data_IF_940509279086
#
_entry.id   IF_940509279086
#
_cell.length_a   1.000
_cell.length_b   1.000
_cell.length_c   1.000
_cell.angle_alpha   90.00
_cell.angle_beta   90.00
_cell.angle_gamma   90.00
#
_symmetry.space_group_name_H-M   'P 1'
#
loop_
_entity.id
_entity.type
_entity.pdbx_description
1 polymer ?
#
# COMPACT_ATOMS: atom_id res chain seq x y z
N UNK A 1 52.60 -37.04 6.83
CA UNK A 1 51.49 -36.26 5.56
C UNK A 1 50.40 -36.99 6.18
N UNK A 2 50.07 -35.65 7.20
CA UNK A 2 48.22 -36.46 7.34
C UNK A 2 47.25 -36.11 6.31
N UNK A 3 46.67 -36.68 6.16
CA UNK A 3 45.41 -36.84 4.91
C UNK A 3 44.76 -36.05 5.51
N UNK A 4 43.73 -35.05 4.93
CA UNK A 4 43.08 -34.18 5.82
C UNK A 4 41.54 -35.70 5.35
N UNK A 5 41.24 -36.01 5.64
CA UNK A 5 39.78 -36.49 5.31
C UNK A 5 38.80 -35.39 5.54
N UNK A 6 38.75 -35.09 4.40
CA UNK A 6 36.83 -33.93 4.18
C UNK A 6 36.43 -35.17 3.80
N UNK A 7 35.65 -35.75 5.08
CA UNK A 7 34.61 -36.03 4.23
C UNK A 7 32.95 -34.92 3.48
N UNK A 8 32.94 -35.53 2.13
CA UNK A 8 32.29 -35.03 1.17
C UNK A 8 31.31 -34.59 1.99
N UNK A 9 31.10 -33.04 2.57
CA UNK A 9 30.34 -32.16 3.14
C UNK A 9 30.48 -30.89 2.50
N UNK A 10 29.48 -31.23 2.13
CA UNK A 10 28.76 -29.73 1.00
C UNK A 10 28.38 -28.10 1.95
N UNK A 11 28.59 -27.37 1.94
CA UNK A 11 28.45 -25.90 2.74
C UNK A 11 26.78 -25.77 2.37
N UNK A 12 26.11 -25.23 3.49
CA UNK A 12 24.86 -24.87 3.09
C UNK A 12 24.14 -23.89 2.17
N UNK A 13 25.33 -22.64 1.86
CA UNK A 13 24.98 -21.84 0.76
C UNK A 13 25.15 -22.92 -0.85
N UNK A 14 26.30 -23.74 -0.84
CA UNK A 14 26.21 -24.58 -2.22
C UNK A 14 24.99 -25.21 -2.04
N UNK A 15 24.35 -26.49 -1.03
CA UNK A 15 23.11 -26.86 -1.35
C UNK A 15 21.77 -26.01 -1.76
N UNK A 16 21.76 -25.20 -0.86
CA UNK A 16 20.70 -24.08 -1.23
C UNK A 16 20.68 -24.07 -3.21
N UNK A 17 21.62 -23.34 -2.98
CA UNK A 17 21.68 -22.63 -4.41
C UNK A 17 21.60 -23.60 -5.81
N UNK A 18 22.14 -25.16 -4.94
CA UNK A 18 21.62 -25.85 -5.90
C UNK A 18 20.16 -26.23 -6.24
N UNK A 19 19.70 -26.33 -4.92
CA UNK A 19 18.26 -26.73 -4.60
C UNK A 19 17.23 -25.68 -5.65
N UNK A 20 17.89 -24.46 -5.08
CA UNK A 20 17.02 -23.81 -6.35
C UNK A 20 16.96 -23.67 -7.61
N UNK A 21 18.78 -23.55 -8.04
CA UNK A 21 18.72 -23.35 -9.55
C UNK A 21 17.85 -24.69 -10.43
N UNK A 22 17.24 -25.70 -9.35
CA UNK A 22 16.90 -26.58 -10.32
C UNK A 22 15.01 -26.30 -10.02
N UNK A 23 14.51 -25.21 -9.49
CA UNK A 23 13.31 -25.72 -8.84
C UNK A 23 12.77 -24.11 -10.09
N UNK A 24 11.26 -24.32 -10.73
CA UNK A 24 10.94 -23.72 -11.08
C UNK A 24 9.47 -22.77 -10.50
N UNK A 25 9.15 -21.89 -10.74
CA UNK A 25 8.01 -21.27 -10.04
C UNK A 25 7.08 -21.50 -10.70
N UNK A 26 6.02 -21.79 -9.63
CA UNK A 26 5.01 -22.15 -10.21
C UNK A 26 3.87 -20.90 -11.12
N UNK A 27 3.37 -21.67 -11.90
CA UNK A 27 2.92 -20.52 -12.82
C UNK A 27 1.31 -20.52 -12.87
N UNK A 28 0.26 -21.72 -12.45
CA UNK A 28 -0.86 -21.98 -11.86
C UNK A 28 -1.34 -20.43 -11.78
N UNK A 29 -2.27 -19.86 -11.89
CA UNK A 29 -3.31 -19.03 -11.53
C UNK A 29 -4.64 -19.20 -11.04
N UNK A 30 -4.74 -18.79 -9.55
CA UNK A 30 -6.18 -18.31 -9.63
C UNK A 30 -6.19 -17.09 -8.93
N UNK A 31 -8.02 -16.56 -9.33
CA UNK A 31 -8.66 -15.59 -8.81
C UNK A 31 -8.91 -14.88 -7.75
N UNK A 32 -8.43 -14.35 -7.10
CA UNK A 32 -9.43 -13.97 -5.83
C UNK A 32 -9.68 -12.55 -5.01
N UNK A 33 -10.99 -12.53 -3.88
CA UNK A 33 -11.22 -11.43 -3.76
C UNK A 33 -9.97 -11.02 -2.78
N UNK A 34 -9.39 -9.77 -2.54
CA UNK A 34 -8.12 -9.05 -2.12
C UNK A 34 -8.16 -9.64 -0.54
N UNK A 35 -9.21 -9.56 -0.17
CA UNK A 35 -9.49 -10.22 1.39
C UNK A 35 -9.01 -11.56 1.51
N UNK A 36 -8.83 -12.41 0.85
CA UNK A 36 -8.35 -13.20 0.72
C UNK A 36 -6.99 -13.70 -0.27
N UNK A 37 -6.48 -12.56 -0.34
CA UNK A 37 -4.88 -12.28 -1.10
C UNK A 37 -3.67 -12.34 -0.25
N UNK A 38 -4.02 -12.23 1.22
CA UNK A 38 -2.52 -12.08 1.98
C UNK A 38 -1.93 -12.91 2.15
N UNK A 39 -0.68 -12.68 2.08
CA UNK A 39 0.38 -13.78 1.71
C UNK A 39 0.90 -14.30 0.44
N UNK A 40 -0.16 -14.18 -0.67
CA UNK A 40 0.07 -14.88 -1.82
C UNK A 40 0.47 -14.00 -2.71
N UNK A 41 1.25 -14.54 -4.28
CA UNK A 41 2.33 -13.93 -4.93
C UNK A 41 1.16 -13.56 -6.36
N UNK A 42 1.73 -12.10 -6.09
CA UNK A 42 0.98 -11.82 -7.44
C UNK A 42 1.32 -12.43 -9.01
N UNK A 43 0.52 -12.70 -9.42
CA UNK A 43 0.68 -13.74 -11.25
C UNK A 43 0.88 -13.06 -12.20
N UNK A 44 0.37 -11.31 -11.80
CA UNK A 44 0.75 -10.43 -13.13
C UNK A 44 0.75 -8.98 -12.66
N UNK A 45 1.58 -8.25 -13.44
CA UNK A 45 1.67 -7.03 -12.70
C UNK A 45 0.15 -6.40 -12.97
N UNK A 46 0.09 -5.76 -11.69
CA UNK A 46 -1.05 -4.06 -11.08
C UNK A 46 -0.68 -3.31 -11.94
N UNK A 47 -1.49 -2.75 -13.09
CA UNK A 47 -1.25 -1.72 -13.65
C UNK A 47 -2.40 -0.58 -13.02
N UNK A 48 -2.42 0.34 -12.80
CA UNK A 48 -3.51 1.26 -12.81
C UNK A 48 -4.29 1.78 -13.12
N UNK A 49 -5.60 1.84 -13.08
CA UNK A 49 -6.98 1.87 -13.48
C UNK A 49 -7.06 3.42 -13.66
N UNK A 50 -6.59 4.31 -12.81
CA UNK A 50 -6.87 5.81 -12.69
C UNK A 50 -5.50 6.50 -11.62
N UNK A 51 -5.44 7.80 -12.02
CA UNK A 51 -4.54 8.37 -10.97
C UNK A 51 -5.06 8.60 -9.62
N UNK A 52 -4.17 8.73 -9.19
CA UNK A 52 -3.85 8.82 -7.00
C UNK A 52 -3.10 10.44 -7.01
N UNK A 53 -3.58 11.31 -6.45
CA UNK A 53 -5.50 11.05 -6.49
C UNK A 53 -6.03 11.79 -7.99
N UNK A 54 -6.91 11.32 -7.83
CA UNK A 54 -7.96 11.65 -8.90
C UNK A 54 -8.41 12.97 -9.63
N UNK A 55 -7.87 13.79 -8.71
CA UNK A 55 -8.05 15.34 -8.66
C UNK A 55 -6.96 16.31 -8.24
N UNK A 56 -7.12 17.77 -9.00
CA UNK A 56 -6.31 18.45 -7.55
C UNK A 56 -7.03 18.34 -6.32
N UNK A 57 -6.10 18.27 -5.17
CA UNK A 57 -6.91 19.16 -4.10
C UNK A 57 -5.86 19.24 -2.89
N UNK A 58 -6.77 19.64 -1.73
CA UNK A 58 -6.00 20.25 -0.55
C UNK A 58 -5.09 19.25 0.09
N UNK A 59 -3.75 19.38 0.30
CA UNK A 59 -3.06 18.60 1.40
C UNK A 59 -3.55 19.46 2.91
N UNK A 60 -3.98 20.32 3.42
CA UNK A 60 -4.15 20.71 4.78
C UNK A 60 -5.73 21.73 5.09
N UNK A 61 -6.00 21.78 6.04
CA UNK A 61 -7.26 22.71 6.32
C UNK A 61 -6.87 24.06 6.30
N UNK A 62 -7.65 24.70 5.22
CA UNK A 62 -7.24 26.04 5.23
C UNK A 62 -7.88 26.81 4.41
N UNK A 63 -7.17 27.66 3.13
CA UNK A 63 -8.19 28.33 2.06
C UNK A 63 -7.30 28.67 0.90
N UNK A 64 -8.44 28.03 -0.17
CA UNK A 64 -7.88 28.05 -1.29
C UNK A 64 -7.93 29.45 -2.17
N UNK A 65 -7.00 30.03 -2.38
CA UNK A 65 -6.97 31.29 -3.47
C UNK A 65 -6.46 31.50 -4.61
N UNK A 66 -6.36 32.98 -4.68
CA UNK A 66 -5.75 33.07 -6.24
C UNK A 66 -4.51 34.24 -6.03
N UNK A 67 -3.52 33.75 -6.85
CA UNK A 67 -2.22 34.74 -6.06
C UNK A 67 -2.55 36.21 -6.78
N UNK A 68 -3.53 36.56 -7.44
CA UNK A 68 -3.53 37.92 -7.66
C UNK A 68 -4.58 39.00 -6.57
N UNK A 69 -5.51 37.93 -5.95
CA UNK A 69 -6.14 38.10 -4.45
C UNK A 69 -5.47 38.29 -3.41
N UNK A 70 -4.56 37.85 -3.20
CA UNK A 70 -3.76 38.13 -2.35
C UNK A 70 -2.88 40.00 -1.99
N UNK A 71 -3.29 40.39 -0.94
CA UNK A 71 -2.38 41.58 -0.38
C UNK A 71 -2.02 41.51 0.59
N UNK A 72 -1.12 41.97 1.38
CA UNK A 72 -0.68 41.85 2.69
C UNK A 72 -1.83 42.60 3.72
N UNK A 73 -2.40 43.31 3.08
CA UNK A 73 -3.32 45.09 3.71
C UNK A 73 -4.28 44.38 3.51
N UNK A 74 -4.82 43.52 2.62
CA UNK A 74 -6.87 43.40 2.46
C UNK A 74 -7.09 41.46 2.60
N UNK A 75 -7.78 41.65 3.70
CA UNK A 75 -8.89 40.53 4.25
C UNK A 75 -9.40 40.21 3.30
N UNK A 76 -9.56 38.87 3.15
CA UNK A 76 -10.47 38.47 1.91
C UNK A 76 -11.58 37.49 2.53
N UNK A 77 -12.67 38.00 2.10
CA UNK A 77 -13.96 37.77 2.27
C UNK A 77 -14.12 36.40 1.92
N UNK A 78 -14.67 35.30 2.83
CA UNK A 78 -14.51 33.89 2.55
C UNK A 78 -16.47 33.31 1.69
N UNK A 79 -15.76 33.52 0.32
CA UNK A 79 -17.51 33.47 -0.53
C UNK A 79 -17.63 31.76 -0.52
N UNK A 80 -17.56 31.05 -0.22
CA UNK A 80 -17.76 29.38 0.41
C UNK A 80 -16.71 28.42 1.03
N UNK A 81 -17.29 26.82 0.85
CA UNK A 81 -16.47 26.24 1.72
C UNK A 81 -16.59 25.04 0.93
N UNK A 82 -15.63 24.08 0.97
CA UNK A 82 -15.34 22.74 -0.01
C UNK A 82 -15.03 21.55 0.70
N UNK A 83 -15.36 20.62 1.09
CA UNK A 83 -15.21 19.46 1.59
C UNK A 83 -14.90 18.32 0.96
N UNK A 84 -14.80 17.14 1.42
CA UNK A 84 -14.43 15.84 0.55
C UNK A 84 -15.63 15.36 0.92
N UNK A 85 -15.68 15.19 -0.89
CA UNK A 85 -16.98 14.61 -1.26
C UNK A 85 -17.93 15.86 -1.37
N UNK A 86 -17.26 17.06 -0.91
CA UNK A 86 -18.75 18.13 -1.79
C UNK A 86 -17.66 19.54 -2.12
N UNK A 87 -17.30 19.30 -3.26
CA UNK A 87 -16.64 20.43 -4.10
C UNK A 87 -17.60 21.70 -4.22
N UNK A 88 -16.76 22.80 -3.88
CA UNK A 88 -17.29 23.87 -4.16
C UNK A 88 -17.57 24.44 -5.55
N UNK A 89 -19.02 24.52 -5.59
CA UNK A 89 -19.89 24.85 -7.21
C UNK A 89 -20.29 26.24 -7.43
N UNK A 90 -20.25 26.88 -6.88
CA UNK A 90 -20.80 28.62 -6.37
C UNK A 90 -19.71 28.80 -7.44
N UNK A 91 -20.31 30.50 -7.95
CA UNK A 91 -19.27 31.29 -8.35
C UNK A 91 -18.35 31.51 -7.42
N UNK A 92 -17.04 31.84 -7.84
CA UNK A 92 -15.99 32.55 -6.55
C UNK A 92 -15.22 33.56 -7.31
N UNK A 93 -15.79 34.71 -6.59
CA UNK A 93 -16.26 36.31 -6.78
C UNK A 93 -14.81 36.41 -6.77
N UNK A 94 -14.32 37.55 -7.51
CA UNK A 94 -12.71 38.61 -7.39
C UNK A 94 -12.78 38.68 -6.13
N UNK A 95 -11.04 38.55 -5.28
CA UNK A 95 -11.08 38.74 -3.81
C UNK A 95 -11.29 38.42 -3.06
N UNK A 96 -12.15 37.17 -3.32
CA UNK A 96 -12.96 36.25 -2.20
C UNK A 96 -11.87 35.10 -1.69
N UNK A 97 -11.92 34.54 -0.99
CA UNK A 97 -11.07 33.50 -0.82
C UNK A 97 -11.97 31.89 -0.02
N UNK A 98 -11.85 30.49 -0.56
CA UNK A 98 -12.71 29.61 -0.48
C UNK A 98 -12.07 28.42 0.71
N UNK A 99 -12.89 28.43 1.95
CA UNK A 99 -12.71 27.60 2.95
C UNK A 99 -12.42 26.14 2.31
N UNK A 100 -11.42 25.46 2.64
CA UNK A 100 -11.28 24.80 1.80
C UNK A 100 -10.90 23.61 3.21
N UNK A 101 -11.29 21.93 3.30
CA UNK A 101 -10.60 21.17 4.18
C UNK A 101 -9.42 20.08 3.38
N UNK A 102 -8.88 18.69 4.34
CA UNK A 102 -7.72 18.23 3.53
C UNK A 102 -8.28 17.77 2.67
N UNK A 103 -7.75 16.75 1.83
CA UNK A 103 -8.22 15.79 0.43
C UNK A 103 -10.09 16.65 -0.28
N UNK A 104 -10.14 17.65 0.04
CA UNK A 104 -11.20 18.33 -0.82
C UNK A 104 -10.70 18.84 -1.81
N UNK A 105 -11.50 18.80 -3.00
CA UNK A 105 -11.23 19.14 -4.55
C UNK A 105 -10.51 20.58 -4.33
N UNK A 106 -9.74 21.26 -5.37
CA UNK A 106 -9.41 22.62 -5.13
C UNK A 106 -10.62 23.64 -5.75
N UNK A 107 -10.66 24.66 -6.12
CA UNK A 107 -11.67 25.14 -6.80
C UNK A 107 -11.15 25.49 -8.45
N UNK A 108 -12.01 25.44 -9.21
CA UNK A 108 -11.17 26.01 -10.47
C UNK A 108 -11.02 27.40 -10.46
N UNK A 109 -9.55 27.83 -10.70
CA UNK A 109 -8.82 28.67 -10.93
C UNK A 109 -8.00 29.13 -9.78
N UNK A 110 -8.06 27.64 -8.90
CA UNK A 110 -7.44 28.17 -7.83
C UNK A 110 -5.58 27.81 -7.90
N UNK A 111 -4.71 28.44 -7.06
CA UNK A 111 -3.39 28.73 -7.00
C UNK A 111 -2.73 28.50 -6.35
N UNK A 112 -3.01 28.36 -5.22
CA UNK A 112 -2.96 28.21 -3.79
C UNK A 112 -3.71 27.50 -2.59
N UNK A 113 -3.33 26.62 -1.34
CA UNK A 113 -4.06 26.47 -0.59
C UNK A 113 -3.23 27.43 0.94
N UNK A 114 -4.14 27.83 1.84
CA UNK A 114 -3.20 28.75 2.93
C UNK A 114 -3.83 27.70 4.07
N UNK A 115 -2.86 27.33 5.17
CA UNK A 115 -2.81 26.97 6.21
C UNK A 115 -3.76 27.70 7.09
N UNK A 116 -4.99 27.40 7.75
CA UNK A 116 -5.79 28.59 9.15
C UNK A 116 -4.49 29.01 10.25
N UNK A 117 -3.43 28.21 10.28
CA UNK A 117 -2.77 28.28 11.11
C UNK A 117 -1.92 29.70 10.65
N UNK A 118 -1.71 29.97 9.11
CA UNK A 118 -1.04 31.36 8.98
C UNK A 118 -2.23 32.16 8.15
N UNK A 119 -3.23 32.40 8.87
CA UNK A 119 -4.11 33.01 8.84
C UNK A 119 -4.96 34.33 9.99
N UNK A 120 -5.44 35.19 10.01
CA UNK A 120 -6.07 35.61 11.12
C UNK A 120 -7.14 36.10 10.26
N UNK A 121 -8.80 35.94 11.45
CA UNK A 121 -9.65 35.82 10.75
C UNK A 121 -10.09 37.45 11.59
N UNK A 122 -10.28 38.30 10.91
CA UNK A 122 -10.89 39.79 10.92
C UNK A 122 -12.48 40.16 10.50
N UNK A 123 -12.93 41.21 10.97
CA UNK A 123 -14.57 41.18 10.67
C UNK A 123 -14.94 41.48 9.66
N UNK A 124 -13.63 41.87 8.09
CA UNK A 124 -13.59 42.24 6.88
C UNK A 124 -13.80 40.77 5.85
N UNK A 125 -13.20 39.90 6.96
CA UNK A 125 -12.72 38.78 6.24
C UNK A 125 -11.22 37.96 6.80
N UNK A 126 -10.60 36.93 5.91
CA UNK A 126 -9.35 36.05 6.10
C UNK A 126 -8.15 37.20 5.93
N UNK A 127 -7.06 38.00 6.76
CA UNK A 127 -5.77 37.85 6.43
C UNK A 127 -4.72 36.91 6.58
N UNK A 128 -3.84 36.97 5.45
CA UNK A 128 -3.18 36.00 5.15
C UNK A 128 -1.45 36.42 5.62
N UNK A 129 -1.04 35.82 6.83
CA UNK A 129 0.32 36.21 7.49
C UNK A 129 1.81 35.86 7.11
N UNK A 130 1.58 34.93 6.00
CA UNK A 130 2.52 34.18 5.73
C UNK A 130 2.92 34.61 4.36
N UNK A 131 4.21 34.17 3.46
CA UNK A 131 3.63 34.57 2.39
C UNK A 131 3.98 32.98 1.32
N UNK A 132 2.84 33.37 0.33
CA UNK A 132 2.42 32.49 -0.17
C UNK A 132 2.89 31.93 -2.11
N UNK A 133 3.28 30.76 -2.35
CA UNK A 133 4.04 30.01 -2.90
C UNK A 133 2.27 29.67 -4.14
N UNK A 134 2.57 29.61 -5.54
CA UNK A 134 2.18 29.18 -6.33
C UNK A 134 1.95 27.49 -6.02
N UNK A 135 1.14 26.87 -6.15
CA UNK A 135 0.96 25.56 -6.29
C UNK A 135 1.43 24.98 -4.44
N UNK A 136 1.29 26.00 -3.71
CA UNK A 136 1.49 25.10 -2.27
C UNK A 136 0.28 24.70 -1.87
N UNK A 137 0.68 23.40 -0.52
CA UNK A 137 -0.62 22.82 -0.48
C UNK A 137 -1.72 22.27 -1.41
N UNK A 138 -1.22 22.52 -2.83
CA UNK A 138 -2.30 21.31 -3.73
C UNK A 138 -1.57 20.32 -4.18
N UNK A 139 -1.96 19.16 -3.34
CA UNK A 139 -1.77 17.82 -4.14
C UNK A 139 -2.36 17.70 -5.67
N UNK A 140 -1.34 17.36 -6.69
CA UNK A 140 -2.17 16.79 -7.97
C UNK A 140 -2.43 15.57 -8.55
N UNK A 141 -3.13 15.52 -9.37
CA UNK A 141 -3.93 15.01 -9.68
C UNK A 141 -2.71 13.44 -10.47
N UNK A 142 -2.96 12.69 -9.83
CA UNK A 142 -1.86 11.34 -10.07
C UNK A 142 -0.27 11.81 -9.78
N UNK A 143 -0.10 12.53 -8.41
CA UNK A 143 1.34 12.56 -8.17
C UNK A 143 1.89 11.69 -7.36
N UNK A 144 0.81 11.16 -6.84
CA UNK A 144 1.12 9.41 -5.87
C UNK A 144 1.30 8.32 -6.95
N UNK A 145 0.36 7.92 -7.64
CA UNK A 145 -0.07 7.25 -9.25
C UNK A 145 -0.49 7.50 -10.11
N UNK A 146 -0.04 7.46 -11.28
CA UNK A 146 -0.41 8.02 -12.49
C UNK A 146 -1.30 6.86 -12.70
N UNK A 147 -2.49 7.09 -13.93
CA UNK A 147 -3.32 6.04 -14.78
C UNK A 147 -2.11 5.14 -15.74
N UNK A 148 -2.27 3.84 -15.96
CA UNK A 148 -1.38 3.36 -16.86
C UNK A 148 0.23 2.43 -16.13
N UNK A 149 0.50 3.02 -15.40
CA UNK A 149 1.74 2.87 -14.38
C UNK A 149 1.52 1.73 -13.25
N UNK A 150 2.46 0.83 -13.62
CA UNK A 150 2.56 -0.70 -12.95
C UNK A 150 3.42 -0.38 -11.33
N UNK A 151 2.03 -0.92 -10.69
CA UNK A 151 1.91 -0.20 -9.46
C UNK A 151 2.31 -1.18 -8.42
N UNK A 152 2.24 -2.17 -8.45
CA UNK A 152 2.80 -3.48 -8.30
C UNK A 152 3.27 -4.38 -9.36
N UNK A 153 4.64 -5.52 -9.30
CA UNK A 153 4.98 -6.23 -10.38
C UNK A 153 4.56 -7.68 -9.89
N UNK A 154 4.32 -8.82 -10.94
CA UNK A 154 4.49 -10.07 -11.14
C UNK A 154 5.34 -10.27 -9.48
N UNK A 155 5.41 -11.32 -8.82
CA UNK A 155 6.05 -11.87 -7.84
C UNK A 155 6.36 -11.19 -6.61
N UNK A 156 5.47 -10.06 -6.71
CA UNK A 156 4.89 -9.34 -5.42
C UNK A 156 4.11 -9.81 -4.52
N UNK A 157 4.67 -10.34 -3.22
CA UNK A 157 3.94 -10.83 -2.29
C UNK A 157 3.11 -9.89 -1.69
N UNK A 158 1.83 -9.59 -1.33
CA UNK A 158 0.95 -9.41 -1.09
C UNK A 158 0.70 -9.45 0.95
N UNK A 159 0.54 -7.97 1.28
CA UNK A 159 0.88 -7.86 2.71
C UNK A 159 -0.15 -7.14 2.69
N UNK A 160 -0.18 -6.66 3.93
CA UNK A 160 -1.67 -4.62 4.49
C UNK A 160 -1.07 -3.94 3.88
N UNK A 161 0.73 -3.67 3.61
CA UNK A 161 0.82 -2.54 2.70
C UNK A 161 0.25 -2.49 1.15
N UNK A 162 0.24 -3.63 0.48
CA UNK A 162 0.06 -3.59 -1.13
C UNK A 162 -1.69 -3.79 -0.97
N UNK A 163 -2.50 -4.49 -0.35
CA UNK A 163 -3.51 -4.91 -0.54
C UNK A 163 -4.63 -3.44 -0.25
N UNK A 164 -4.35 -2.40 0.95
CA UNK A 164 -5.08 -1.68 0.62
C UNK A 164 -4.79 -0.11 -0.53
N UNK A 165 -3.96 -0.49 -1.11
CA UNK A 165 -3.59 0.54 -2.45
C UNK A 165 -3.80 -0.22 -3.33
N UNK A 166 -4.34 -1.84 -3.82
CA UNK A 166 -4.93 -2.23 -4.35
C UNK A 166 -6.31 -1.91 -4.23
N UNK A 167 -7.18 -2.09 -3.70
CA UNK A 167 -8.50 -1.72 -2.99
C UNK A 167 -8.63 -0.01 -3.22
N UNK A 168 -7.77 0.53 -3.38
CA UNK A 168 -7.92 2.16 -3.34
C UNK A 168 -8.20 2.57 -4.72
N UNK A 169 -7.43 1.91 -5.40
CA UNK A 169 -7.69 1.88 -6.88
C UNK A 169 -8.80 1.06 -7.87
N UNK A 170 -9.54 0.20 -7.02
CA UNK A 170 -10.81 0.41 -7.03
C UNK A 170 -11.13 -1.22 -7.36
N UNK A 171 -9.66 -2.11 -6.98
CA UNK A 171 -9.53 -3.79 -7.75
C UNK A 171 -10.37 -4.03 -6.46
N UNK A 172 -11.01 -5.17 -7.01
CA UNK A 172 -11.70 -6.31 -6.13
C UNK A 172 -11.06 -7.97 -5.96
N UNK A 173 -10.50 -8.07 -6.98
CA UNK A 173 -9.95 -8.92 -7.02
C UNK A 173 -8.36 -8.86 -7.56
N UNK A 174 -7.42 -10.18 -7.59
CA UNK A 174 -6.23 -10.28 -7.93
C UNK A 174 -6.03 -11.33 -8.30
N UNK A 175 -4.87 -11.55 -9.32
CA UNK A 175 -4.58 -12.87 -10.18
C UNK A 175 -3.45 -13.13 -9.41
N UNK A 176 -3.77 -14.25 -8.75
CA UNK A 176 -2.40 -14.89 -8.00
C UNK A 176 -1.67 -16.15 -8.05
N UNK A 177 -0.66 -16.45 -7.53
CA UNK A 177 -0.02 -17.65 -7.94
C UNK A 177 -0.55 -18.92 -6.92
N UNK A 178 -1.30 -19.94 -7.57
CA UNK A 178 -1.97 -21.25 -6.73
C UNK A 178 -1.09 -21.31 -5.64
N UNK A 179 -1.30 -21.73 -4.31
CA UNK A 179 -0.38 -22.19 -3.28
C UNK A 179 0.18 -23.03 -3.69
N UNK A 180 1.48 -23.49 -2.96
CA UNK A 180 2.02 -24.80 -3.30
C UNK A 180 2.16 -26.05 -2.31
N UNK A 181 1.78 -26.96 -3.18
CA UNK A 181 0.88 -27.86 -2.73
C UNK A 181 2.14 -29.03 -2.03
N UNK A 182 1.94 -29.34 -0.69
CA UNK A 182 3.42 -30.13 0.02
C UNK A 182 2.96 -31.41 0.18
N UNK A 183 2.71 -32.61 0.20
CA UNK A 183 2.71 -33.63 0.76
C UNK A 183 3.59 -33.99 1.82
N UNK A 184 3.15 -34.70 3.26
CA UNK A 184 3.85 -34.78 3.80
C UNK A 184 3.64 -36.22 5.18
N UNK A 185 4.59 -36.70 4.88
CA UNK A 185 4.67 -38.25 5.76
C UNK A 185 5.77 -38.39 7.04
N UNK A 186 5.36 -39.42 7.81
CA UNK A 186 6.59 -39.51 8.70
C UNK A 186 6.88 -40.98 8.33
N UNK A 187 8.27 -41.70 8.79
CA UNK A 187 8.11 -43.37 8.58
C UNK A 187 9.52 -43.79 10.05
N UNK A 188 9.25 -44.63 10.36
CA UNK A 188 9.87 -45.30 11.75
C UNK A 188 8.62 -46.13 12.64
N UNK A 189 9.58 -47.46 12.66
CA UNK A 189 9.07 -48.40 13.76
C UNK A 189 8.77 -47.45 15.24
N UNK A 190 9.84 -46.82 15.54
CA UNK A 190 9.66 -45.78 17.27
C UNK A 190 8.74 -45.13 17.08
N UNK A 191 7.86 -44.67 15.83
CA UNK A 191 7.22 -43.44 15.91
C UNK A 191 5.80 -43.80 16.52
N UNK A 192 5.17 -43.12 17.39
CA UNK A 192 3.91 -43.47 17.98
C UNK A 192 2.95 -42.09 17.36
N UNK A 193 1.56 -42.15 17.22
CA UNK A 193 0.93 -41.18 17.29
C UNK A 193 1.22 -40.68 18.54
N UNK A 194 0.42 -38.95 19.00
CA UNK A 194 0.33 -38.32 19.89
C UNK A 194 -1.68 -39.14 20.34
N UNK A 195 -1.35 -39.42 22.10
CA UNK A 195 -3.06 -40.03 22.41
C UNK A 195 -2.88 -41.64 22.32
N UNK A 196 -2.27 -41.98 21.90
CA UNK A 196 -1.55 -43.71 22.51
C UNK A 196 -0.50 -43.91 22.99
N UNK A 197 -0.59 -44.85 23.96
CA UNK A 197 0.25 -45.18 25.02
C UNK A 197 1.60 -45.95 24.02
N UNK A 198 2.66 -45.32 24.62
CA UNK A 198 3.96 -46.01 24.29
C UNK A 198 4.26 -47.19 24.97
N UNK A 199 4.71 -47.74 23.63
CA UNK A 199 5.53 -48.92 24.03
C UNK A 199 6.90 -48.62 24.13
N UNK A 200 7.80 -49.96 24.61
CA UNK A 200 9.02 -49.87 24.85
C UNK A 200 10.27 -49.12 23.73
N UNK A 201 10.84 -48.60 23.42
CA UNK A 201 11.59 -47.93 22.35
C UNK A 201 10.86 -47.33 21.33
N UNK A 202 9.50 -46.59 21.54
CA UNK A 202 9.06 -45.57 21.36
C UNK A 202 8.79 -44.40 21.42
N UNK A 203 8.67 -43.70 20.79
CA UNK A 203 8.55 -42.38 20.85
C UNK A 203 7.48 -40.86 19.85
N UNK A 204 6.82 -40.31 20.30
CA UNK A 204 5.88 -39.39 19.51
C UNK A 204 6.10 -38.98 18.37
N UNK A 205 5.39 -38.64 17.58
CA UNK A 205 5.92 -38.60 15.91
C UNK A 205 6.02 -36.76 16.03
N UNK A 206 6.71 -36.22 16.21
CA UNK A 206 6.67 -34.18 16.52
C UNK A 206 7.14 -33.57 15.21
N UNK A 207 7.90 -33.84 14.64
CA UNK A 207 8.66 -33.55 13.68
C UNK A 207 7.15 -33.46 12.20
N UNK A 208 6.67 -34.46 11.77
CA UNK A 208 5.50 -34.44 11.38
C UNK A 208 4.81 -33.05 11.95
N UNK A 209 4.40 -32.96 13.05
CA UNK A 209 3.45 -31.93 13.67
C UNK A 209 3.97 -30.75 12.90
N UNK A 210 5.58 -30.09 13.72
CA UNK A 210 6.26 -29.58 13.57
C UNK A 210 6.28 -28.89 12.04
N UNK A 211 6.78 -29.34 11.43
CA UNK A 211 6.60 -29.20 9.50
C UNK A 211 4.78 -28.74 9.20
N UNK A 212 4.05 -29.58 9.65
CA UNK A 212 2.73 -29.48 9.07
C UNK A 212 2.09 -27.61 9.78
N UNK A 213 2.83 -27.46 10.84
CA UNK A 213 2.59 -26.33 11.17
C UNK A 213 3.25 -25.38 10.61
N UNK A 214 4.56 -25.11 10.76
CA UNK A 214 5.63 -24.49 9.42
C UNK A 214 4.89 -24.03 8.13
N UNK A 215 4.37 -25.72 7.36
CA UNK A 215 3.76 -25.34 6.03
C UNK A 215 2.64 -24.43 6.04
N UNK A 216 1.52 -24.81 7.04
CA UNK A 216 0.22 -23.87 7.14
C UNK A 216 0.82 -22.50 7.14
N UNK A 217 1.37 -21.71 7.51
CA UNK A 217 2.20 -20.85 7.78
C UNK A 217 2.49 -19.63 7.02
N UNK A 218 3.04 -20.19 6.31
CA UNK A 218 4.25 -19.39 4.85
C UNK A 218 3.15 -19.42 3.80
#
# INVERSE_FOLDING_TARGET
MFMEFSAGLMPLETALTQMLSRITPLTAVETLPLVNCFGRILATDIVSPLDVPGFDNSAMDGYAVRMADLSADKPLPVAGKAFAGQPYQGEWPAGTCIRIMTGAPVPTGCEAVVMQEQTEQTDDGVRFTADVRCGQNIRRRGEDIRQDAVVFPAGTRLTTAELPVLASLGIADAQVVRKVRVALFSTGDELQLPGQPLEAGQIYDTNRLTIHLMLQQL
#
